data_IF_441688051692
#
_entry.id   IF_441688051692
#
_cell.length_a   1.000
_cell.length_b   1.000
_cell.length_c   1.000
_cell.angle_alpha   90.00
_cell.angle_beta   90.00
_cell.angle_gamma   90.00
#
_symmetry.space_group_name_H-M   'P 1'
#
loop_
_entity.id
_entity.type
_entity.pdbx_description
1 polymer ?
#
# COMPACT_ATOMS: atom_id res chain seq x y z
N UNK A 1 4.55 -4.72 -13.90
CA UNK A 1 5.23 -3.55 -13.68
C UNK A 1 6.39 -2.52 -14.35
N UNK A 2 6.22 -1.60 -14.83
CA UNK A 2 6.94 -1.21 -15.88
C UNK A 2 8.04 -0.19 -15.12
N UNK A 3 9.38 -0.51 -15.85
CA UNK A 3 10.59 0.38 -15.48
C UNK A 3 10.43 1.28 -15.37
N UNK A 4 10.38 2.15 -14.20
CA UNK A 4 10.64 3.85 -13.42
C UNK A 4 9.64 3.46 -12.52
N UNK A 5 9.19 3.03 -11.73
CA UNK A 5 8.35 3.28 -10.55
C UNK A 5 9.79 3.60 -9.35
N UNK A 6 9.77 4.74 -9.25
CA UNK A 6 10.30 5.03 -7.69
C UNK A 6 10.22 4.43 -6.36
N UNK A 7 10.17 3.54 -5.44
CA UNK A 7 9.68 3.44 -4.07
C UNK A 7 9.95 4.34 -3.85
N UNK A 8 8.61 4.41 -2.96
CA UNK A 8 7.98 5.69 -2.34
C UNK A 8 8.42 5.79 -1.15
N UNK A 9 8.48 4.72 -0.28
CA UNK A 9 8.25 4.41 1.58
C UNK A 9 7.77 3.28 1.83
N UNK A 10 8.63 2.83 2.82
CA UNK A 10 7.65 1.37 3.10
C UNK A 10 7.54 1.50 4.74
N UNK A 11 6.43 1.18 4.88
CA UNK A 11 6.29 1.26 6.59
C UNK A 11 6.43 0.00 7.02
N UNK A 12 7.22 -0.44 7.81
CA UNK A 12 7.52 -2.19 7.68
C UNK A 12 6.91 -2.23 9.46
N UNK A 13 6.09 -2.94 9.79
CA UNK A 13 6.15 -3.51 11.24
C UNK A 13 4.98 -3.36 12.53
N UNK A 14 4.03 -2.19 11.57
CA UNK A 14 2.82 -2.28 12.19
C UNK A 14 1.98 -3.26 12.33
N UNK A 15 1.63 -3.86 13.26
CA UNK A 15 1.19 -4.95 13.89
C UNK A 15 0.75 -5.82 12.92
N UNK A 16 1.48 -6.62 12.17
CA UNK A 16 2.03 -7.54 11.11
C UNK A 16 1.30 -7.24 9.59
N UNK A 17 1.42 -5.76 9.58
CA UNK A 17 1.02 -5.25 8.27
C UNK A 17 2.75 -4.86 7.38
N UNK A 18 2.74 -5.39 6.16
CA UNK A 18 4.14 -4.96 5.49
C UNK A 18 3.63 -3.95 4.14
N UNK A 19 4.42 -2.97 4.02
CA UNK A 19 3.92 -2.28 2.73
C UNK A 19 5.19 -1.80 1.91
N UNK A 20 4.84 -1.35 0.36
CA UNK A 20 5.57 -0.68 -0.18
C UNK A 20 4.51 -0.32 -1.36
N UNK A 21 5.04 0.89 -1.51
CA UNK A 21 4.39 2.22 -2.05
C UNK A 21 5.55 2.37 -3.34
N UNK A 22 4.78 2.67 -4.43
CA UNK A 22 5.30 3.29 -6.22
C UNK A 22 4.21 4.52 -6.22
N UNK A 23 5.03 5.17 -6.90
CA UNK A 23 4.71 6.37 -7.88
C UNK A 23 5.30 6.32 -9.37
N UNK A 24 4.54 6.45 -10.68
CA UNK A 24 4.75 6.21 -11.65
C UNK A 24 4.67 7.49 -12.03
N UNK A 25 5.73 7.23 -12.43
CA UNK A 25 6.53 9.19 -13.15
C UNK A 25 5.35 9.49 -14.25
N UNK A 26 5.26 8.78 -15.27
CA UNK A 26 4.14 8.75 -16.84
C UNK A 26 2.97 9.38 -16.33
N UNK A 27 2.08 9.44 -15.33
CA UNK A 27 1.10 9.53 -15.05
C UNK A 27 0.49 9.73 -13.63
N UNK A 28 1.82 9.41 -12.78
CA UNK A 28 1.34 10.45 -11.66
C UNK A 28 1.11 9.38 -10.90
N UNK A 29 0.22 8.18 -11.07
CA UNK A 29 -0.25 7.41 -10.52
C UNK A 29 0.44 6.62 -9.77
N UNK A 30 -0.21 5.89 -8.59
CA UNK A 30 0.32 5.71 -7.48
C UNK A 30 -0.36 4.64 -6.53
N UNK A 31 0.98 3.32 -6.45
CA UNK A 31 0.29 1.96 -6.41
C UNK A 31 1.28 1.60 -4.95
N UNK A 32 0.22 0.88 -4.33
CA UNK A 32 0.69 0.07 -2.88
C UNK A 32 0.07 -1.57 -2.93
N UNK A 33 1.38 -1.76 -2.50
CA UNK A 33 1.30 -3.44 -2.30
C UNK A 33 0.78 -3.15 -0.85
N UNK A 34 0.02 -3.85 0.27
CA UNK A 34 0.48 -4.17 1.36
C UNK A 34 -0.08 -6.02 1.65
N UNK A 35 1.01 -6.32 2.85
CA UNK A 35 0.93 -7.85 3.29
C UNK A 35 0.30 -8.02 4.48
N UNK A 36 -0.65 -8.46 4.82
CA UNK A 36 -0.70 -8.92 6.20
C UNK A 36 -0.49 -10.10 6.40
N UNK A 37 0.49 -10.69 7.26
CA UNK A 37 1.38 -11.29 7.70
C UNK A 37 0.25 -11.88 9.30
N UNK A 38 -0.38 -10.95 9.99
CA UNK A 38 -1.01 -11.38 10.80
C UNK A 38 -2.10 -12.47 10.75
N UNK A 39 -2.71 -13.07 11.86
CA UNK A 39 -3.99 -14.18 11.92
C UNK A 39 -5.28 -13.57 12.10
N UNK A 40 -5.35 -12.25 12.03
CA UNK A 40 -6.34 -11.59 12.07
C UNK A 40 -6.52 -10.40 11.02
N UNK A 41 -7.75 -9.72 10.82
CA UNK A 41 -7.76 -8.82 9.36
C UNK A 41 -7.17 -7.34 10.34
N UNK A 42 -6.95 -6.95 9.35
CA UNK A 42 -6.07 -5.47 9.97
C UNK A 42 -6.83 -4.56 8.72
N UNK A 43 -6.93 -3.34 9.75
CA UNK A 43 -7.57 -2.02 9.05
C UNK A 43 -6.23 -1.24 9.00
N UNK A 44 -6.19 -0.58 7.84
CA UNK A 44 -4.87 0.27 7.83
C UNK A 44 -5.36 1.33 6.64
N UNK A 45 -5.47 2.76 6.87
CA UNK A 45 -5.49 4.30 6.29
C UNK A 45 -4.39 4.17 5.46
N UNK A 46 -4.20 4.48 4.06
CA UNK A 46 -3.46 5.13 2.92
C UNK A 46 -3.77 6.48 3.12
N UNK A 47 -2.89 7.73 3.33
CA UNK A 47 -2.92 8.63 3.09
C UNK A 47 -1.95 9.90 1.94
N UNK A 48 -3.00 10.26 1.19
CA UNK A 48 -1.98 11.26 0.13
C UNK A 48 -2.62 12.95 -0.64
N UNK A 49 -1.65 13.48 -0.24
CA UNK A 49 -1.88 15.01 -1.06
C UNK A 49 -3.13 15.25 -0.48
N UNK A 50 -3.49 15.05 0.99
CA UNK A 50 -4.36 15.53 1.53
C UNK A 50 -5.99 14.42 1.75
N UNK A 51 -5.71 13.36 0.84
CA UNK A 51 -6.92 12.60 1.01
C UNK A 51 -5.91 11.99 1.69
N UNK A 52 -7.74 10.20 1.85
CA UNK A 52 -7.03 9.21 2.75
C UNK A 52 -8.16 7.91 2.64
N UNK A 53 -7.74 6.92 2.26
CA UNK A 53 -8.46 6.06 1.94
C UNK A 53 -8.21 4.78 3.15
N UNK A 54 -9.48 4.28 3.85
CA UNK A 54 -9.28 3.05 4.76
C UNK A 54 -9.95 1.65 3.92
N UNK A 55 -8.67 0.92 4.30
CA UNK A 55 -8.95 -0.33 3.95
C UNK A 55 -9.04 -1.51 4.69
N UNK A 56 -9.72 -2.47 4.86
CA UNK A 56 -9.61 -3.74 5.55
C UNK A 56 -8.38 -5.17 5.17
N UNK A 57 -7.89 -5.73 5.12
CA UNK A 57 -7.16 -6.36 4.43
C UNK A 57 -7.35 -7.62 5.06
N UNK A 58 -7.74 -9.03 4.79
CA UNK A 58 -7.84 -9.78 5.41
C UNK A 58 -6.72 -10.70 5.69
N UNK A 59 -6.93 -11.63 7.55
CA UNK A 59 -5.59 -12.29 7.54
C UNK A 59 -4.98 -12.79 6.39
N UNK A 60 -3.90 -12.83 6.42
CA UNK A 60 -2.87 -13.50 5.55
C UNK A 60 -2.80 -13.75 4.06
N UNK A 61 -3.65 -12.49 3.90
CA UNK A 61 -3.86 -11.60 2.19
C UNK A 61 -3.01 -10.80 1.84
N UNK A 62 -2.66 -10.26 0.18
CA UNK A 62 -2.01 -9.60 0.13
C UNK A 62 -2.95 -8.65 -1.22
N UNK A 63 -3.09 -7.21 -0.82
CA UNK A 63 -3.59 -6.67 -1.82
C UNK A 63 -2.87 -5.72 -2.48
N UNK A 64 -3.52 -5.14 -3.61
CA UNK A 64 -2.59 -3.84 -4.28
C UNK A 64 -3.84 -3.02 -4.60
N UNK A 65 -3.74 -1.93 -3.96
CA UNK A 65 -4.31 -0.94 -4.26
C UNK A 65 -3.87 0.01 -4.99
N UNK A 66 -4.56 1.14 -6.17
CA UNK A 66 -3.94 1.86 -7.46
C UNK A 66 -4.91 3.00 -7.47
N UNK A 67 -4.48 4.38 -7.64
CA UNK A 67 -5.06 5.32 -7.60
C UNK A 67 -4.24 6.85 -7.99
N UNK A 68 -4.87 7.94 -8.22
CA UNK A 68 -4.40 9.48 -8.95
C UNK A 68 -3.97 10.37 -7.92
#
# INVERSE_FOLDING_TARGET
MRPGARRVESTTGSDGLESVAFRNADDGSKALIVVNTAVLDRSFAVRWAGRSLTYVVPAGSVVTLAWN
#
